data_IF_539258838096
#
_entry.id   IF_539258838096
#
_cell.length_a   1.000
_cell.length_b   1.000
_cell.length_c   1.000
_cell.angle_alpha   90.00
_cell.angle_beta   90.00
_cell.angle_gamma   90.00
#
_symmetry.space_group_name_H-M   'P 1'
#
loop_
_entity.id
_entity.type
_entity.pdbx_description
1 polymer ?
#
# COMPACT_ATOMS: atom_id res chain seq x y z
N UNK A 1 -19.61 -12.07 18.30
CA UNK A 1 -20.51 -11.57 17.52
C UNK A 1 -21.22 -12.84 16.62
N UNK A 2 -22.21 -13.31 17.23
CA UNK A 2 -23.14 -14.01 16.11
C UNK A 2 -23.35 -13.53 15.02
N UNK A 3 -22.99 -14.49 13.97
CA UNK A 3 -22.43 -13.67 12.28
C UNK A 3 -24.02 -13.61 11.92
N UNK A 4 -24.46 -12.41 11.78
CA UNK A 4 -26.38 -12.41 11.44
C UNK A 4 -26.24 -12.72 9.72
N UNK A 5 -26.91 -13.91 9.72
CA UNK A 5 -27.07 -13.85 8.55
C UNK A 5 -27.81 -13.10 7.94
N UNK A 6 -27.63 -12.72 6.42
CA UNK A 6 -28.52 -11.58 5.84
C UNK A 6 -29.38 -12.02 5.77
N UNK A 7 -30.78 -11.33 5.66
CA UNK A 7 -32.24 -11.75 4.80
C UNK A 7 -31.91 -12.15 3.25
N UNK A 8 -32.67 -13.17 3.10
CA UNK A 8 -32.94 -12.86 1.47
C UNK A 8 -34.36 -12.45 1.35
N UNK A 9 -34.70 -12.12 0.12
CA UNK A 9 -35.85 -11.37 -0.24
C UNK A 9 -36.66 -12.16 0.01
N UNK A 10 -37.69 -11.42 0.61
CA UNK A 10 -39.16 -11.98 1.06
C UNK A 10 -39.15 -12.40 2.39
N UNK A 11 -38.18 -13.07 2.87
CA UNK A 11 -38.05 -13.90 4.51
C UNK A 11 -38.15 -12.80 5.31
N UNK A 12 -37.69 -11.95 5.34
CA UNK A 12 -38.18 -10.80 6.55
C UNK A 12 -39.30 -9.83 6.33
N UNK A 13 -40.16 -10.02 5.06
CA UNK A 13 -41.14 -9.47 4.86
C UNK A 13 -42.78 -10.82 5.49
N UNK A 14 -42.18 -11.86 5.31
CA UNK A 14 -43.30 -12.82 5.60
C UNK A 14 -43.11 -13.07 7.19
N UNK A 15 -42.09 -13.11 7.41
CA UNK A 15 -41.71 -13.19 8.97
C UNK A 15 -42.41 -12.40 9.97
N UNK A 16 -42.41 -11.30 9.75
CA UNK A 16 -43.45 -10.25 10.33
C UNK A 16 -44.72 -10.13 10.18
N UNK A 17 -44.91 -10.29 8.97
CA UNK A 17 -46.49 -10.28 8.69
C UNK A 17 -46.94 -11.67 9.34
N UNK A 18 -46.55 -13.19 9.88
CA UNK A 18 -46.29 -14.13 10.00
C UNK A 18 -46.60 -13.30 11.65
N UNK A 19 -46.44 -12.46 12.16
CA UNK A 19 -46.72 -11.77 13.71
C UNK A 19 -47.83 -11.08 13.95
N UNK A 20 -48.43 -10.67 12.70
CA UNK A 20 -49.57 -10.13 12.82
C UNK A 20 -50.72 -10.59 13.34
N UNK A 21 -51.41 -10.12 14.30
CA UNK A 21 -52.61 -10.43 15.14
C UNK A 21 -53.68 -11.11 14.18
N UNK A 22 -54.57 -12.11 14.86
CA UNK A 22 -55.11 -12.80 13.75
C UNK A 22 -56.37 -11.87 13.67
N UNK A 23 -57.08 -10.62 14.53
CA UNK A 23 -58.03 -10.20 14.11
C UNK A 23 -57.35 -9.11 12.31
N UNK A 24 -56.34 -8.89 12.08
CA UNK A 24 -56.18 -8.24 10.94
C UNK A 24 -55.82 -8.96 9.52
N UNK A 25 -55.47 -10.90 9.70
CA UNK A 25 -55.30 -11.70 8.98
C UNK A 25 -56.05 -11.71 7.25
N UNK A 26 -57.40 -10.89 7.49
CA UNK A 26 -57.93 -10.96 6.33
C UNK A 26 -57.65 -9.45 5.76
N UNK A 27 -57.13 -8.29 6.85
CA UNK A 27 -57.33 -7.18 5.82
C UNK A 27 -56.27 -6.86 4.80
N UNK A 28 -56.71 -7.53 3.70
CA UNK A 28 -55.26 -7.20 2.53
C UNK A 28 -54.94 -5.52 2.17
N UNK A 29 -55.63 -4.49 2.94
CA UNK A 29 -55.25 -3.34 2.20
C UNK A 29 -54.33 -3.27 3.50
N UNK A 30 -54.30 -3.52 4.59
CA UNK A 30 -53.33 -3.47 5.78
C UNK A 30 -52.04 -3.90 5.90
N UNK A 31 -52.35 -5.78 5.21
CA UNK A 31 -51.38 -6.61 5.48
C UNK A 31 -50.58 -6.11 3.39
N UNK A 32 -51.22 -5.69 2.74
CA UNK A 32 -50.36 -4.65 1.37
C UNK A 32 -49.79 -3.97 1.76
N UNK A 33 -50.03 -3.02 2.69
CA UNK A 33 -49.60 -1.68 3.46
C UNK A 33 -48.42 -2.04 3.69
N UNK A 34 -48.37 -3.28 4.72
CA UNK A 34 -47.14 -3.41 5.63
C UNK A 34 -46.04 -3.97 5.06
N UNK A 35 -46.60 -5.12 3.94
CA UNK A 35 -45.17 -5.68 3.06
C UNK A 35 -45.02 -4.45 2.17
N UNK A 36 -45.20 -3.16 1.56
CA UNK A 36 -44.57 -2.33 1.01
C UNK A 36 -43.93 -1.81 1.52
N UNK A 37 -44.16 -1.42 3.18
CA UNK A 37 -43.05 -1.26 4.06
C UNK A 37 -42.04 -2.12 3.95
N UNK A 38 -42.33 -2.89 4.91
CA UNK A 38 -41.27 -4.03 5.08
C UNK A 38 -40.23 -4.23 4.09
N UNK A 39 -40.72 -4.63 2.36
CA UNK A 39 -39.90 -4.85 1.44
C UNK A 39 -39.19 -3.48 1.63
N UNK A 40 -39.40 -2.61 1.38
CA UNK A 40 -38.32 -1.40 1.48
C UNK A 40 -37.31 -1.36 2.57
N UNK A 41 -37.48 -1.94 4.02
CA UNK A 41 -36.77 -1.93 4.60
C UNK A 41 -35.53 -3.54 4.76
N UNK A 42 -36.29 -4.45 3.55
CA UNK A 42 -35.69 -5.65 3.50
C UNK A 42 -34.84 -5.24 2.42
N UNK A 43 -35.28 -4.80 1.93
CA UNK A 43 -33.58 -3.94 0.38
C UNK A 43 -32.79 -3.15 1.04
N UNK A 44 -33.39 -2.34 2.05
CA UNK A 44 -32.34 -1.60 2.73
C UNK A 44 -31.12 -2.92 3.91
N UNK A 45 -31.70 -3.73 4.17
CA UNK A 45 -31.42 -4.61 4.86
C UNK A 45 -29.86 -5.12 4.25
N UNK A 46 -30.98 -5.94 3.11
CA UNK A 46 -29.75 -6.69 1.95
C UNK A 46 -28.48 -5.62 1.21
N UNK A 47 -29.03 -4.28 1.33
CA UNK A 47 -27.89 -3.52 0.53
C UNK A 47 -26.87 -3.04 1.90
N UNK A 48 -27.42 -3.13 2.99
CA UNK A 48 -26.16 -2.69 4.18
C UNK A 48 -25.68 -4.39 4.47
N UNK A 49 -26.18 -5.35 3.72
CA UNK A 49 -25.41 -6.53 4.52
C UNK A 49 -24.07 -6.85 3.21
N UNK A 50 -24.06 -6.12 1.82
CA UNK A 50 -23.37 -6.28 1.01
C UNK A 50 -22.24 -4.92 1.59
N UNK A 51 -22.48 -4.41 1.84
CA UNK A 51 -21.71 -3.32 2.66
C UNK A 51 -20.41 -3.34 2.71
N UNK A 52 -19.66 -4.61 3.81
CA UNK A 52 -18.38 -5.15 3.71
C UNK A 52 -17.49 -5.45 2.43
N UNK A 53 -18.52 -5.95 1.66
CA UNK A 53 -17.80 -6.54 0.40
C UNK A 53 -17.28 -5.32 -0.27
N UNK A 54 -18.20 -3.97 -0.16
CA UNK A 54 -17.54 -2.65 -0.96
C UNK A 54 -16.46 -2.11 -0.31
N UNK A 55 -15.83 -2.85 0.70
CA UNK A 55 -14.77 -2.10 1.32
C UNK A 55 -13.31 -3.46 1.71
N UNK A 56 -13.44 -4.40 0.94
CA UNK A 56 -13.04 -5.88 0.85
C UNK A 56 -11.58 -4.82 0.20
N UNK A 57 -10.43 -5.04 0.98
CA UNK A 57 -8.87 -4.53 0.32
C UNK A 57 -8.79 -5.60 -0.89
N UNK A 58 -9.37 -6.81 -0.98
CA UNK A 58 -8.82 -7.58 -2.32
C UNK A 58 -9.88 -7.34 -3.33
N UNK A 59 -10.65 -7.04 -3.51
CA UNK A 59 -11.49 -6.66 -4.21
C UNK A 59 -11.86 -5.04 -5.13
N UNK A 60 -11.56 -3.83 -3.70
CA UNK A 60 -11.81 -2.87 -3.97
C UNK A 60 -11.11 -2.02 -4.74
N UNK A 61 -11.91 -1.43 -6.11
CA UNK A 61 -11.29 -0.86 -7.05
C UNK A 61 -11.74 0.89 -6.90
N UNK A 62 -10.80 1.86 -7.82
CA UNK A 62 -11.04 3.24 -7.68
C UNK A 62 -11.02 4.10 -6.33
N UNK A 63 -12.08 4.50 -6.08
CA UNK A 63 -12.78 5.49 -4.89
C UNK A 63 -12.60 4.37 -3.90
N UNK A 64 -12.80 3.63 -4.07
CA UNK A 64 -13.42 2.15 -2.83
C UNK A 64 -12.13 1.99 -1.75
N UNK A 65 -10.88 2.01 -3.18
CA UNK A 65 -9.75 1.39 -2.34
C UNK A 65 -8.82 2.76 -1.62
N UNK A 66 -9.32 3.84 -3.03
CA UNK A 66 -9.18 5.11 -2.20
C UNK A 66 -9.26 5.75 -0.71
N UNK A 67 -10.55 5.08 -0.55
CA UNK A 67 -11.44 5.46 0.83
C UNK A 67 -10.60 4.10 2.35
N UNK A 68 -10.41 3.39 1.88
CA UNK A 68 -9.48 2.19 2.40
C UNK A 68 -8.54 3.16 2.77
N UNK A 69 -7.78 3.04 2.16
CA UNK A 69 -6.46 4.21 1.95
C UNK A 69 -6.63 5.16 2.74
N UNK A 70 -7.92 6.22 3.00
CA UNK A 70 -7.38 7.11 3.97
C UNK A 70 -7.82 6.80 4.82
N UNK A 71 -8.73 5.89 5.43
CA UNK A 71 -9.14 5.74 6.26
C UNK A 71 -7.50 5.07 7.28
N UNK A 72 -7.35 4.40 6.94
CA UNK A 72 -5.34 3.50 7.22
C UNK A 72 -4.47 4.83 7.23
N UNK A 73 -4.75 6.31 6.66
CA UNK A 73 -4.03 7.45 6.90
C UNK A 73 -3.05 7.50 5.66
N UNK A 74 -3.28 6.61 4.47
CA UNK A 74 -2.61 7.04 3.17
C UNK A 74 -3.51 7.28 2.11
N UNK A 75 -2.74 8.51 1.47
CA UNK A 75 -3.49 9.20 0.08
C UNK A 75 -2.76 9.14 -0.88
N UNK A 76 -3.78 8.58 -2.23
CA UNK A 76 -2.45 8.44 -3.40
C UNK A 76 -2.06 9.25 -3.90
N UNK A 77 -1.16 10.61 -3.82
CA UNK A 77 -0.57 11.47 -4.04
C UNK A 77 0.00 11.96 -2.56
N UNK A 78 1.42 12.05 -2.64
CA UNK A 78 2.67 12.03 -1.56
C UNK A 78 3.59 12.99 -2.23
N UNK A 79 3.90 14.43 -1.26
CA UNK A 79 4.87 14.76 -0.99
C UNK A 79 5.93 13.86 -1.45
N UNK A 80 6.78 13.84 -2.16
CA UNK A 80 8.34 13.21 -2.21
C UNK A 80 9.84 14.03 -2.50
N UNK A 81 10.85 13.32 -2.08
CA UNK A 81 12.19 14.36 -2.32
C UNK A 81 12.23 14.07 -3.67
N UNK A 82 12.44 14.71 -4.72
CA UNK A 82 12.22 14.85 -6.48
C UNK A 82 13.83 15.18 -6.42
N UNK A 83 14.98 14.13 -6.62
CA UNK A 83 16.51 14.64 -7.52
C UNK A 83 15.77 15.42 -8.54
N UNK A 84 16.48 16.96 -8.07
CA UNK A 84 16.45 17.77 -9.16
C UNK A 84 17.01 18.04 -10.16
N UNK A 85 16.84 17.98 -11.74
CA UNK A 85 17.78 17.39 -12.45
C UNK A 85 19.02 18.21 -13.16
N UNK A 86 20.22 17.52 -13.06
CA UNK A 86 21.42 18.32 -12.60
C UNK A 86 22.01 18.46 -14.24
N UNK A 87 22.71 19.62 -14.41
CA UNK A 87 23.56 20.04 -15.56
C UNK A 87 24.48 19.33 -16.13
N UNK A 88 24.70 18.65 -17.13
CA UNK A 88 25.67 18.16 -17.20
C UNK A 88 26.42 17.34 -18.39
N UNK A 89 27.34 16.76 -19.35
CA UNK A 89 27.60 16.47 -19.95
C UNK A 89 27.42 14.83 -19.83
N UNK A 90 26.35 14.22 -21.18
CA UNK A 90 26.54 12.81 -20.72
C UNK A 90 28.29 11.94 -21.72
N UNK A 91 28.73 11.36 -20.79
CA UNK A 91 30.09 11.58 -21.12
C UNK A 91 30.34 9.50 -20.93
N UNK A 92 29.89 8.86 -21.79
CA UNK A 92 29.79 7.36 -22.09
C UNK A 92 28.99 6.76 -21.74
N UNK A 93 28.70 5.42 -20.99
CA UNK A 93 28.02 4.62 -20.49
C UNK A 93 27.13 4.52 -19.28
N UNK A 94 28.47 5.62 -18.21
CA UNK A 94 28.19 5.73 -17.03
C UNK A 94 26.88 6.46 -16.73
N UNK A 95 25.70 4.77 -15.97
CA UNK A 95 24.63 5.39 -15.57
C UNK A 95 24.53 5.92 -14.21
N UNK A 96 24.47 7.45 -14.39
CA UNK A 96 24.62 8.65 -13.55
C UNK A 96 22.87 8.29 -12.73
N UNK A 97 22.57 7.84 -11.49
CA UNK A 97 21.26 7.82 -10.86
C UNK A 97 20.37 9.52 -11.26
N UNK A 98 21.72 10.29 -11.29
CA UNK A 98 21.07 11.74 -12.02
C UNK A 98 20.43 12.00 -13.24
N UNK A 99 19.05 12.46 -13.22
CA UNK A 99 18.98 12.63 -14.81
C UNK A 99 19.70 14.16 -14.68
N UNK A 100 20.22 13.59 -15.91
CA UNK A 100 21.17 14.89 -16.60
C UNK A 100 20.36 16.11 -17.67
N UNK A 101 20.21 17.03 -17.82
CA UNK A 101 19.68 17.98 -18.34
C UNK A 101 20.50 19.79 -18.74
N UNK A 102 19.68 20.09 -19.82
CA UNK A 102 20.39 21.41 -20.60
C UNK A 102 21.16 22.21 -19.57
N UNK A 103 21.45 23.45 -19.61
CA UNK A 103 21.81 24.51 -18.93
C UNK A 103 20.99 25.37 -18.99
N UNK A 104 20.27 25.69 -20.41
CA UNK A 104 19.08 26.56 -19.93
C UNK A 104 17.41 25.87 -19.84
N UNK A 105 17.56 24.92 -19.16
CA UNK A 105 16.37 24.09 -18.96
C UNK A 105 15.89 24.49 -17.54
N UNK A 106 14.58 24.72 -17.46
CA UNK A 106 13.81 25.15 -15.98
C UNK A 106 14.51 23.65 -14.89
N UNK A 107 14.59 24.56 -13.97
CA UNK A 107 14.35 23.48 -12.84
C UNK A 107 16.22 22.66 -12.97
N UNK A 108 16.94 22.86 -13.51
CA UNK A 108 18.48 22.42 -13.74
C UNK A 108 19.09 23.02 -12.91
N UNK A 109 20.09 22.37 -11.98
CA UNK A 109 20.69 22.53 -10.87
C UNK A 109 22.27 21.86 -11.02
N UNK A 110 23.38 22.43 -10.87
CA UNK A 110 24.82 21.59 -10.43
C UNK A 110 24.65 20.98 -10.03
N UNK A 111 25.26 19.28 -10.22
CA UNK A 111 25.58 18.26 -8.98
C UNK A 111 26.04 18.87 -8.08
N UNK A 112 25.40 18.16 -6.96
CA UNK A 112 25.25 18.47 -5.50
C UNK A 112 25.23 20.06 -5.11
N UNK A 113 24.67 20.84 -5.68
CA UNK A 113 24.41 22.73 -5.11
C UNK A 113 22.92 22.61 -4.25
N UNK A 114 21.44 22.00 -4.77
CA UNK A 114 20.49 21.84 -3.76
C UNK A 114 20.25 20.58 -2.89
N UNK A 115 19.62 20.83 -1.86
CA UNK A 115 18.54 19.74 -1.59
C UNK A 115 17.82 19.21 -2.04
N UNK A 116 17.14 18.08 -2.32
CA UNK A 116 16.66 17.45 -3.10
C UNK A 116 14.82 18.32 -2.95
N UNK A 117 14.54 18.30 -4.50
CA UNK A 117 13.13 19.27 -4.72
C UNK A 117 12.03 18.55 -3.65
N UNK A 118 10.60 19.73 -4.17
CA UNK A 118 10.04 18.73 -3.68
C UNK A 118 8.58 18.53 -4.98
N UNK A 119 8.68 17.39 -5.37
CA UNK A 119 7.65 16.37 -5.78
C UNK A 119 6.70 15.99 -5.49
N UNK A 120 5.38 16.21 -6.06
CA UNK A 120 4.40 14.85 -6.45
C UNK A 120 4.29 13.73 -7.07
N UNK A 121 4.36 12.79 -6.35
CA UNK A 121 3.97 11.67 -6.74
C UNK A 121 2.65 11.03 -6.52
N UNK A 122 1.58 10.87 -7.30
CA UNK A 122 0.28 9.70 -7.54
C UNK A 122 0.40 8.29 -7.81
N UNK A 123 -0.04 7.56 -7.04
CA UNK A 123 -0.64 6.25 -7.32
C UNK A 123 -1.74 6.18 -7.77
N UNK A 124 -1.92 6.17 -9.39
CA UNK A 124 -2.94 5.66 -10.23
C UNK A 124 -3.33 4.50 -10.19
N UNK A 125 -2.07 3.77 -10.31
CA UNK A 125 -2.50 2.43 -10.40
C UNK A 125 -3.09 1.49 -9.16
N UNK A 126 -4.18 0.73 -9.34
CA UNK A 126 -4.39 0.09 -8.20
C UNK A 126 -4.71 -0.96 -7.48
N UNK A 127 -3.06 -1.94 -8.91
CA UNK A 127 -2.69 -2.83 -8.01
C UNK A 127 -1.38 -2.68 -7.20
N UNK A 128 -0.78 -1.45 -7.93
CA UNK A 128 0.36 -1.16 -6.91
C UNK A 128 -0.11 -0.05 -5.42
N UNK A 129 -1.25 0.54 -5.76
CA UNK A 129 -1.97 1.13 -4.53
C UNK A 129 -2.37 0.15 -3.22
N UNK A 130 -2.98 -0.89 -3.55
CA UNK A 130 -3.61 -2.30 -3.10
C UNK A 130 -2.40 -2.46 -2.12
N UNK A 131 -1.20 -2.77 -2.76
CA UNK A 131 0.27 -2.84 -2.13
C UNK A 131 0.46 -2.42 -1.22
N UNK A 132 0.38 -0.97 -1.45
CA UNK A 132 0.87 0.01 -0.27
C UNK A 132 -0.24 -0.33 0.78
N UNK A 133 -1.36 -0.30 0.40
CA UNK A 133 -2.65 -0.29 1.45
C UNK A 133 -2.58 -1.44 2.59
N UNK A 134 -2.06 -2.33 1.93
CA UNK A 134 -2.08 -3.92 2.58
C UNK A 134 -0.83 -4.06 3.50
N UNK A 135 0.60 -3.26 3.21
CA UNK A 135 1.88 -2.88 3.85
C UNK A 135 1.01 -1.93 4.85
N UNK A 136 0.37 -1.13 4.95
CA UNK A 136 -0.04 0.07 5.60
C UNK A 136 -0.71 -0.74 7.11
N UNK A 137 -1.85 -1.81 6.61
CA UNK A 137 -2.77 -2.68 7.44
C UNK A 137 -1.89 -2.96 8.62
N UNK A 138 -0.14 -3.75 8.30
CA UNK A 138 0.18 -3.99 9.26
C UNK A 138 0.93 -3.16 10.27
N UNK A 139 1.67 -2.01 10.12
CA UNK A 139 1.40 -0.93 10.74
C UNK A 139 0.30 -0.29 11.74
N UNK A 140 -0.72 -0.16 11.21
CA UNK A 140 -2.12 -0.07 11.51
C UNK A 140 -2.26 -1.29 12.79
N UNK A 141 -1.97 -2.07 13.03
CA UNK A 141 -2.02 -2.97 13.73
C UNK A 141 -1.06 -3.32 14.75
N UNK A 142 0.06 -2.87 14.73
CA UNK A 142 1.39 -2.63 15.50
C UNK A 142 2.19 -3.87 15.18
N UNK A 143 2.10 -4.79 14.21
CA UNK A 143 2.77 -5.59 13.43
C UNK A 143 4.42 -5.60 13.22
N UNK A 144 5.26 -5.30 14.14
CA UNK A 144 6.63 -4.62 13.85
C UNK A 144 7.48 -5.95 14.15
N UNK A 145 6.94 -6.61 13.97
CA UNK A 145 8.11 -8.38 13.98
C UNK A 145 8.83 -8.44 12.32
N UNK A 146 9.59 -8.90 12.31
CA UNK A 146 10.47 -9.37 10.94
C UNK A 146 9.97 -9.62 10.24
N UNK A 147 8.66 -10.99 10.74
CA UNK A 147 7.90 -11.86 9.32
C UNK A 147 6.60 -10.86 9.32
N UNK A 148 6.58 -10.04 9.42
CA UNK A 148 5.44 -8.50 9.45
C UNK A 148 5.88 -8.04 8.55
N UNK A 149 7.13 -7.32 8.84
CA UNK A 149 7.76 -6.92 7.98
C UNK A 149 8.09 -7.20 6.46
N UNK A 150 8.64 -8.33 6.32
CA UNK A 150 8.66 -8.95 5.25
C UNK A 150 8.00 -8.96 4.57
N UNK A 151 6.55 -9.96 5.32
CA UNK A 151 5.13 -9.68 4.73
C UNK A 151 4.75 -8.55 3.94
N UNK A 152 4.44 -7.42 4.57
CA UNK A 152 4.48 -5.79 4.11
C UNK A 152 5.38 -5.55 2.74
N UNK A 153 6.83 -5.51 3.21
CA UNK A 153 7.60 -5.58 2.02
C UNK A 153 7.41 -6.13 0.68
N UNK A 154 6.66 -7.39 0.59
CA UNK A 154 6.37 -8.39 -0.45
C UNK A 154 4.99 -7.93 -1.21
N UNK A 155 3.98 -7.18 -0.15
CA UNK A 155 2.87 -6.88 -0.96
C UNK A 155 3.56 -5.49 -1.93
N UNK A 156 4.54 -4.74 -1.13
CA UNK A 156 4.94 -3.74 -2.25
C UNK A 156 5.45 -4.05 -3.25
N UNK A 157 7.07 -4.92 -3.35
CA UNK A 157 8.01 -4.96 -4.40
C UNK A 157 7.63 -6.71 -4.39
N UNK A 158 7.04 -7.65 -4.50
CA UNK A 158 6.82 -8.41 -4.70
C UNK A 158 7.87 -9.60 -3.84
N UNK A 159 7.79 -11.32 -3.94
CA UNK A 159 8.03 -12.42 -3.17
C UNK A 159 9.30 -11.74 -3.08
N UNK A 160 9.78 -12.08 -3.84
CA UNK A 160 11.79 -11.53 -3.69
C UNK A 160 12.23 -10.63 -2.83
N UNK A 161 10.89 -9.43 -1.98
CA UNK A 161 11.60 -8.61 -1.22
C UNK A 161 11.55 -9.52 0.32
N UNK A 162 12.74 -9.04 1.00
CA UNK A 162 13.60 -9.50 1.86
C UNK A 162 14.00 -8.65 3.17
N UNK A 163 13.95 -8.68 3.79
CA UNK A 163 14.84 -8.31 5.22
C UNK A 163 16.17 -8.91 5.32
N UNK A 164 16.89 -7.91 4.70
CA UNK A 164 18.58 -8.87 4.67
C UNK A 164 19.48 -8.29 6.03
N UNK A 165 19.21 -7.39 6.57
CA UNK A 165 20.08 -7.18 7.28
C UNK A 165 18.98 -6.22 8.68
N UNK A 166 19.00 -6.45 10.26
CA UNK A 166 18.80 -5.68 11.43
C UNK A 166 19.68 -5.72 12.11
N UNK A 167 20.48 -4.48 12.19
CA UNK A 167 21.33 -3.87 12.95
C UNK A 167 21.09 -3.31 14.04
N UNK A 168 21.54 -3.26 15.43
CA UNK A 168 20.76 -2.17 16.32
C UNK A 168 20.63 -0.82 16.09
N UNK A 169 18.93 -0.17 16.17
CA UNK A 169 18.90 1.01 15.88
C UNK A 169 18.39 0.78 13.98
N UNK A 170 18.63 0.25 13.57
CA UNK A 170 18.26 -0.24 11.61
C UNK A 170 18.03 -1.41 11.18
N UNK A 171 16.85 -1.48 9.92
CA UNK A 171 16.51 -2.48 9.28
C UNK A 171 16.85 -1.83 7.70
N UNK A 172 17.40 -3.11 7.18
CA UNK A 172 17.67 -3.25 5.51
C UNK A 172 16.79 -3.78 4.74
N UNK A 173 16.27 -3.60 4.40
CA UNK A 173 15.40 -4.07 3.30
C UNK A 173 15.73 -4.00 1.61
N UNK A 174 15.68 -5.19 0.99
CA UNK A 174 15.95 -4.98 -0.48
C UNK A 174 14.72 -5.91 -1.01
N UNK A 175 14.57 -5.46 -2.24
CA UNK A 175 13.44 -5.60 -3.16
C UNK A 175 13.57 -7.00 -3.85
N UNK A 176 14.65 -7.60 -3.63
CA UNK A 176 15.69 -8.88 -4.81
C UNK A 176 15.03 -8.73 -5.84
N UNK A 177 15.01 -7.24 -6.80
CA UNK A 177 14.68 -7.44 -8.05
C UNK A 177 15.19 -6.10 -8.56
N UNK A 178 15.74 -5.70 -9.53
CA UNK A 178 15.42 -4.06 -9.92
C UNK A 178 14.19 -3.22 -10.03
N UNK A 179 13.80 -2.50 -9.63
CA UNK A 179 13.06 -1.85 -9.38
C UNK A 179 13.38 -0.73 -10.49
N UNK A 180 12.09 -0.86 -11.46
CA UNK A 180 11.52 0.15 -11.95
C UNK A 180 11.39 2.10 -11.41
N UNK A 181 11.89 2.54 -13.04
CA UNK A 181 12.13 4.37 -12.36
C UNK A 181 11.06 4.89 -11.33
N UNK A 182 10.16 4.16 -11.81
CA UNK A 182 8.32 4.31 -11.07
C UNK A 182 8.40 4.04 -10.11
N UNK A 183 8.99 2.60 -9.73
CA UNK A 183 8.80 1.67 -8.21
C UNK A 183 9.81 2.68 -7.41
N UNK A 184 11.51 3.12 -8.08
CA UNK A 184 12.19 4.14 -7.28
C UNK A 184 12.07 5.14 -6.57
N UNK A 185 10.92 5.71 -7.53
CA UNK A 185 10.60 6.86 -6.68
C UNK A 185 9.32 6.80 -5.71
N UNK A 186 8.85 5.72 -5.63
CA UNK A 186 8.17 5.17 -4.53
C UNK A 186 8.65 4.73 -3.51
N UNK A 187 9.94 4.52 -3.48
CA UNK A 187 11.12 4.25 -2.06
C UNK A 187 10.55 4.34 -0.91
N UNK A 188 10.42 6.44 -0.81
CA UNK A 188 10.04 6.80 0.20
C UNK A 188 9.22 6.76 0.54
N UNK A 189 7.63 7.00 -0.01
CA UNK A 189 6.66 6.69 0.08
C UNK A 189 6.68 4.98 1.00
N UNK A 190 7.30 3.98 0.36
CA UNK A 190 7.05 2.48 0.88
C UNK A 190 7.53 2.56 2.36
N UNK A 191 8.55 3.23 2.46
CA UNK A 191 9.06 3.17 4.47
C UNK A 191 7.83 3.99 4.76
N UNK A 192 7.36 4.88 4.33
CA UNK A 192 6.08 5.53 5.54
C UNK A 192 5.38 4.52 5.68
N UNK A 193 4.97 3.62 4.85
CA UNK A 193 4.06 2.81 5.50
C UNK A 193 4.23 1.08 5.83
N UNK A 194 5.49 0.69 5.45
CA UNK A 194 5.75 0.06 5.97
C UNK A 194 5.99 -0.42 7.65
N UNK A 195 5.95 -1.72 8.15
CA UNK A 195 5.80 -1.40 10.07
C UNK A 195 7.08 -1.69 10.24
N UNK A 196 7.88 -0.45 10.35
CA UNK A 196 9.13 0.01 10.76
C UNK A 196 8.81 0.11 12.52
N UNK A 197 9.56 -0.47 13.29
CA UNK A 197 9.61 -0.16 14.95
C UNK A 197 9.75 1.47 14.69
N UNK A 198 9.35 2.41 15.45
CA UNK A 198 9.17 3.66 16.11
C UNK A 198 10.82 3.79 16.52
N UNK A 199 11.91 4.70 16.24
CA UNK A 199 13.02 4.57 16.43
C UNK A 199 14.10 3.52 15.64
N UNK A 200 13.45 3.12 14.82
CA UNK A 200 14.52 1.65 13.80
C UNK A 200 14.71 2.99 12.72
N UNK A 201 16.06 2.98 12.21
CA UNK A 201 16.19 3.90 11.02
C UNK A 201 15.75 2.67 9.83
N UNK A 202 15.21 2.75 8.69
CA UNK A 202 14.88 2.19 7.10
C UNK A 202 15.90 2.40 6.58
N UNK A 203 16.26 1.08 5.77
CA UNK A 203 17.43 1.21 5.04
C UNK A 203 17.04 0.43 3.84
N UNK A 204 17.45 1.06 2.75
CA UNK A 204 16.94 0.12 1.85
C UNK A 204 18.56 0.14 0.68
N UNK A 205 18.67 -1.57 0.38
CA UNK A 205 19.29 -2.31 -0.58
C UNK A 205 19.08 -2.44 -1.79
N UNK A 206 19.60 -1.48 -3.00
CA UNK A 206 18.63 -1.77 -4.38
C UNK A 206 19.43 -2.90 -5.32
N UNK A 207 20.65 -3.52 -4.75
CA UNK A 207 21.12 -4.69 -5.12
C UNK A 207 20.20 -5.86 -5.41
N UNK A 208 20.13 -6.79 -6.81
CA UNK A 208 19.92 -7.70 -7.23
C UNK A 208 20.93 -9.10 -7.10
N UNK A 209 21.32 -9.03 -6.81
CA UNK A 209 22.69 -9.88 -6.81
C UNK A 209 22.24 -10.53 -5.23
N UNK A 210 22.78 -11.77 -5.13
CA UNK A 210 23.23 -12.53 -3.90
C UNK A 210 24.17 -12.17 -2.78
N UNK A 211 24.00 -11.67 -1.50
CA UNK A 211 24.55 -10.90 -0.98
C UNK A 211 25.64 -11.89 -0.30
N UNK A 212 26.94 -10.92 -0.41
CA UNK A 212 28.05 -11.45 0.32
C UNK A 212 27.89 -11.85 1.83
N UNK A 213 28.33 -12.73 1.78
CA UNK A 213 28.40 -13.34 3.83
C UNK A 213 28.94 -14.79 3.70
N UNK A 214 29.19 -15.51 5.01
CA UNK A 214 29.53 -16.36 5.17
C UNK A 214 27.93 -17.61 5.71
N UNK A 215 28.18 -18.84 5.32
CA UNK A 215 27.44 -19.35 5.79
C UNK A 215 26.29 -20.04 4.18
N UNK A 216 25.10 -21.02 5.18
CA UNK A 216 24.37 -21.23 3.46
C UNK A 216 23.42 -19.75 3.37
N UNK A 217 23.17 -20.10 2.41
CA UNK A 217 22.09 -18.69 1.78
C UNK A 217 22.99 -17.37 1.55
N UNK A 218 24.47 -17.11 1.68
CA UNK A 218 25.08 -16.19 1.30
C UNK A 218 25.92 -16.53 -0.25
N UNK A 219 26.05 -15.35 -0.98
CA UNK A 219 26.79 -15.45 -2.31
C UNK A 219 28.48 -15.21 -1.69
N UNK A 220 28.88 -16.75 -2.63
CA UNK A 220 30.72 -16.51 -2.15
C UNK A 220 31.01 -15.75 -3.34
N UNK A 221 32.83 -15.16 -3.12
CA UNK A 221 33.66 -14.27 -3.75
C UNK A 221 33.27 -14.67 -5.34
N UNK A 222 32.93 -15.57 -5.66
CA UNK A 222 32.76 -15.70 -7.18
C UNK A 222 31.43 -16.14 -7.70
N UNK A 223 30.85 -15.43 -6.97
CA UNK A 223 29.17 -15.87 -7.71
C UNK A 223 28.56 -14.55 -7.93
N UNK A 224 29.52 -13.55 -8.03
CA UNK A 224 28.95 -12.24 -8.47
C UNK A 224 27.69 -11.76 -7.52
N UNK A 225 28.41 -11.75 -6.40
CA UNK A 225 28.04 -11.41 -5.06
C UNK A 225 27.95 -9.79 -4.42
N UNK A 226 27.09 -9.09 -3.87
CA UNK A 226 26.77 -7.91 -3.55
C UNK A 226 27.21 -7.86 -2.66
N UNK A 227 28.44 -6.65 -1.80
CA UNK A 227 28.00 -6.25 -0.73
C UNK A 227 26.52 -5.37 0.04
N UNK A 228 26.45 -5.37 0.60
CA UNK A 228 25.17 -4.73 1.43
C UNK A 228 25.90 -3.31 1.67
N UNK A 229 25.45 -2.53 0.23
CA UNK A 229 25.22 -0.86 0.40
C UNK A 229 23.96 -0.42 0.57
N UNK A 230 23.66 0.04 2.29
CA UNK A 230 22.14 0.38 2.72
C UNK A 230 22.64 1.71 2.44
N UNK A 231 21.13 2.48 1.91
CA UNK A 231 21.32 3.59 1.20
C UNK A 231 19.69 4.47 2.18
N UNK A 232 20.01 5.57 2.36
CA UNK A 232 18.60 6.07 2.90
C UNK A 232 17.72 6.29 2.07
N UNK A 233 16.68 5.99 2.61
CA UNK A 233 15.25 6.23 1.39
C UNK A 233 14.89 7.48 1.31
N UNK A 234 15.20 8.36 1.87
CA UNK A 234 15.18 9.85 2.18
C UNK A 234 13.58 9.80 2.46
N UNK A 235 13.32 9.40 3.31
CA UNK A 235 11.47 9.77 3.60
C UNK A 235 10.76 10.83 4.03
N UNK A 236 11.69 11.58 4.69
CA UNK A 236 11.29 13.07 5.40
C UNK A 236 11.98 14.06 5.08
N UNK A 237 13.12 13.80 4.35
CA UNK A 237 14.17 15.26 4.51
C UNK A 237 14.65 15.08 2.77
N UNK A 238 14.53 16.13 2.54
CA UNK A 238 14.94 16.50 1.28
C UNK A 238 16.41 17.12 1.16
N UNK A 239 17.33 16.76 2.05
CA UNK A 239 18.17 17.32 2.25
C UNK A 239 19.44 17.23 1.54
#
# INVERSE_FOLDING_TARGET
MTERACPTGGELVEEEIDKVATEYREAAKFLGMVRAYLAQTEDAAIKLCALPDFFDIDSAVGDQLTIIGKWLGLQRCHCVCEAPMVFGFRCGDFASSDRIAGFCEHGTTWSSCPSLGNGEICISDDEIFRGFVKARRYQALGLYDIASLQAAARHIWGNAASVVSSKVGSVTLAPGRALSDFETMLVPVAFRVLPIAPGIKGLIHYGTGPIFGFGAGWGGFCESAEFICPTDPNTYTCA
#
